data_IF_210422750998
#
_entry.id   IF_210422750998
#
_cell.length_a   1.000
_cell.length_b   1.000
_cell.length_c   1.000
_cell.angle_alpha   90.00
_cell.angle_beta   90.00
_cell.angle_gamma   90.00
#
_symmetry.space_group_name_H-M   'P 1'
#
loop_
_entity.id
_entity.type
_entity.pdbx_description
1 polymer ?
#
# COMPACT_ATOMS: atom_id res chain seq x y z
N UNK A 1 19.60 -9.63 11.54
CA UNK A 1 18.17 -9.77 10.76
C UNK A 1 17.88 -11.60 10.24
N UNK A 2 16.77 -12.19 10.44
CA UNK A 2 16.82 -13.52 10.07
C UNK A 2 15.63 -13.59 8.71
N UNK A 3 16.14 -13.52 7.59
CA UNK A 3 15.25 -13.80 6.28
C UNK A 3 14.85 -15.23 6.33
N UNK A 4 13.37 -15.57 6.74
CA UNK A 4 13.62 -16.66 6.00
C UNK A 4 11.96 -16.88 5.15
N UNK A 5 12.94 -17.10 4.23
CA UNK A 5 12.82 -17.74 3.12
C UNK A 5 12.55 -19.00 2.60
N UNK A 6 11.23 -19.98 2.81
CA UNK A 6 10.69 -21.13 3.08
C UNK A 6 9.71 -21.35 1.91
N UNK A 7 9.72 -22.06 1.06
CA UNK A 7 9.13 -22.12 -0.19
C UNK A 7 9.05 -24.21 -0.18
N UNK A 8 7.96 -24.70 0.11
CA UNK A 8 8.03 -26.01 -0.13
C UNK A 8 6.37 -26.20 -1.23
N UNK A 9 6.99 -27.46 -2.24
CA UNK A 9 5.99 -27.34 -3.08
C UNK A 9 6.50 -29.38 -3.50
N UNK A 10 5.77 -29.94 -2.58
CA UNK A 10 6.03 -31.86 -2.23
C UNK A 10 6.01 -32.48 -3.54
N UNK A 11 5.11 -32.44 -4.63
CA UNK A 11 5.46 -33.11 -5.67
C UNK A 11 5.00 -32.02 -7.28
N UNK A 12 5.62 -30.82 -7.15
CA UNK A 12 5.87 -29.73 -8.26
C UNK A 12 6.99 -29.38 -8.11
N UNK A 13 8.04 -29.94 -9.76
CA UNK A 13 9.20 -29.24 -10.02
C UNK A 13 9.22 -28.00 -10.28
N UNK A 14 9.77 -26.96 -9.80
CA UNK A 14 9.73 -25.86 -9.92
C UNK A 14 11.25 -25.39 -10.70
N UNK A 15 11.11 -24.31 -11.84
CA UNK A 15 12.46 -24.63 -12.61
C UNK A 15 12.58 -22.95 -12.92
N UNK A 16 13.47 -22.21 -12.32
CA UNK A 16 13.98 -20.45 -12.54
C UNK A 16 13.26 -20.13 -13.82
N UNK A 17 12.72 -19.18 -13.95
CA UNK A 17 11.43 -18.51 -14.80
C UNK A 17 11.87 -16.99 -14.83
N UNK A 18 13.04 -16.57 -14.83
CA UNK A 18 13.56 -15.29 -14.44
C UNK A 18 12.84 -14.16 -15.83
N UNK A 19 12.81 -12.86 -15.30
CA UNK A 19 12.08 -12.00 -16.33
C UNK A 19 13.59 -11.75 -17.57
N UNK A 20 13.16 -11.50 -18.90
CA UNK A 20 14.46 -11.71 -19.86
C UNK A 20 14.48 -9.91 -19.71
N UNK A 21 13.51 -9.35 -19.63
CA UNK A 21 13.51 -7.68 -20.04
C UNK A 21 13.29 -6.91 -19.04
N UNK A 22 12.99 -6.18 -18.64
CA UNK A 22 13.25 -5.07 -17.39
C UNK A 22 11.52 -4.50 -17.90
N UNK A 23 11.24 -4.35 -18.81
CA UNK A 23 10.11 -4.05 -19.81
C UNK A 23 9.12 -5.03 -19.09
N UNK A 24 9.29 -6.12 -18.96
CA UNK A 24 8.66 -7.72 -18.54
C UNK A 24 8.26 -7.66 -17.54
N UNK A 25 9.24 -7.63 -16.90
CA UNK A 25 8.85 -6.99 -14.70
C UNK A 25 7.96 -6.06 -14.32
N UNK A 26 8.22 -4.89 -15.39
CA UNK A 26 7.73 -3.91 -14.85
C UNK A 26 5.81 -4.23 -15.49
N UNK A 27 5.83 -4.59 -16.76
CA UNK A 27 4.50 -5.10 -17.26
C UNK A 27 3.77 -5.99 -15.84
N UNK A 28 4.56 -7.32 -15.40
CA UNK A 28 4.11 -7.95 -14.30
C UNK A 28 3.84 -6.99 -13.33
N UNK A 29 4.56 -6.03 -12.74
CA UNK A 29 4.40 -5.96 -11.07
C UNK A 29 3.47 -4.80 -11.22
N UNK A 30 3.17 -3.90 -12.01
CA UNK A 30 2.10 -3.43 -12.82
C UNK A 30 0.39 -4.24 -12.91
N UNK A 31 0.39 -5.12 -13.67
CA UNK A 31 -0.65 -5.95 -13.63
C UNK A 31 -1.17 -6.86 -11.99
N UNK A 32 0.34 -6.84 -11.21
CA UNK A 32 0.51 -7.68 -9.67
C UNK A 32 0.89 -7.09 -8.70
N UNK A 33 -0.22 -5.80 -8.48
CA UNK A 33 0.73 -5.11 -7.54
C UNK A 33 0.97 -5.56 -5.98
N UNK A 34 -0.47 -6.58 -5.85
CA UNK A 34 0.38 -6.94 -4.60
C UNK A 34 1.75 -7.91 -4.31
N UNK A 35 2.33 -7.75 -5.20
CA UNK A 35 3.73 -8.43 -5.37
C UNK A 35 4.44 -7.37 -4.65
N UNK A 36 4.47 -6.12 -5.09
CA UNK A 36 4.68 -4.73 -4.31
C UNK A 36 4.67 -5.03 -2.79
N UNK A 37 4.15 -5.08 -2.61
CA UNK A 37 3.74 -5.34 -0.68
C UNK A 37 5.18 -5.58 0.27
N UNK A 38 5.61 -4.67 1.05
CA UNK A 38 6.78 -4.32 1.92
C UNK A 38 6.38 -5.35 3.10
N UNK A 39 5.26 -5.41 3.77
CA UNK A 39 4.69 -6.22 5.19
C UNK A 39 3.57 -6.34 4.90
N UNK A 40 3.15 -7.17 6.04
CA UNK A 40 1.58 -7.26 6.19
C UNK A 40 0.42 -6.78 6.68
N UNK A 41 1.05 -5.44 7.40
CA UNK A 41 0.25 -4.68 8.22
C UNK A 41 0.01 -3.26 7.31
N UNK A 42 1.33 -2.52 7.14
CA UNK A 42 1.06 -0.63 6.85
C UNK A 42 1.62 -0.55 5.05
N UNK A 43 2.34 -1.39 4.58
CA UNK A 43 2.89 -1.67 3.10
C UNK A 43 2.66 -2.85 2.63
N UNK A 44 1.19 -2.74 2.76
CA UNK A 44 0.58 -4.02 1.60
C UNK A 44 -0.55 -3.73 1.10
N UNK A 45 -1.28 -2.52 0.83
CA UNK A 45 -2.04 -1.66 0.05
C UNK A 45 -1.40 -1.00 -0.70
N UNK A 46 -0.74 -1.73 -2.14
CA UNK A 46 0.00 -0.23 -3.18
C UNK A 46 -0.95 -0.40 -4.24
N UNK A 47 -0.79 1.27 -4.37
CA UNK A 47 -1.58 1.50 -6.01
C UNK A 47 -0.60 2.03 -6.68
N UNK A 48 -0.55 1.24 -8.37
CA UNK A 48 0.67 2.05 -8.89
C UNK A 48 -0.68 3.68 -9.59
N UNK A 49 0.52 4.22 -9.40
CA UNK A 49 -0.15 6.11 -10.26
C UNK A 49 0.74 6.17 -11.52
N UNK A 50 1.19 5.93 -11.75
CA UNK A 50 1.79 5.94 -12.51
C UNK A 50 3.62 5.34 -13.38
N UNK A 51 3.18 5.10 -14.43
CA UNK A 51 5.14 4.13 -15.09
C UNK A 51 5.80 4.67 -15.97
N UNK A 52 7.07 4.73 -16.12
CA UNK A 52 7.87 5.59 -17.53
C UNK A 52 7.90 7.10 -17.02
N UNK A 53 7.68 7.30 -15.67
CA UNK A 53 7.54 8.95 -15.82
C UNK A 53 8.76 9.52 -15.74
N UNK A 54 9.17 10.45 -16.80
CA UNK A 54 10.46 10.98 -16.81
C UNK A 54 10.57 12.00 -15.97
N UNK A 55 11.76 12.24 -15.52
CA UNK A 55 12.59 13.36 -14.72
C UNK A 55 13.04 14.04 -15.11
N UNK A 56 12.94 15.49 -15.29
CA UNK A 56 14.31 16.40 -15.56
C UNK A 56 15.52 16.74 -14.34
N UNK A 57 16.57 16.47 -14.83
CA UNK A 57 17.93 16.43 -14.04
C UNK A 57 17.35 14.89 -13.01
N UNK A 58 16.71 14.15 -13.35
CA UNK A 58 16.45 12.93 -12.64
C UNK A 58 17.71 12.34 -12.45
N UNK A 59 19.15 12.32 -13.54
CA UNK A 59 20.19 11.82 -13.16
C UNK A 59 21.17 12.74 -12.38
N UNK A 60 21.27 13.52 -11.43
CA UNK A 60 21.87 14.41 -11.09
C UNK A 60 23.75 13.86 -11.12
N UNK A 61 23.82 12.90 -10.74
CA UNK A 61 25.57 12.13 -10.59
C UNK A 61 25.69 12.27 -11.98
N UNK A 62 24.85 11.98 -13.38
CA UNK A 62 25.24 11.88 -14.36
C UNK A 62 24.96 12.93 -15.61
N UNK A 63 24.49 14.13 -14.81
CA UNK A 63 24.34 15.41 -15.57
C UNK A 63 23.03 14.61 -16.50
N UNK A 64 22.06 14.11 -16.91
CA UNK A 64 20.97 13.76 -17.78
C UNK A 64 19.42 13.54 -17.06
N UNK A 65 18.95 13.84 -17.55
CA UNK A 65 17.37 13.21 -17.59
C UNK A 65 17.29 12.16 -17.24
N UNK A 66 16.26 11.64 -16.58
CA UNK A 66 16.01 10.07 -15.57
C UNK A 66 14.74 9.70 -15.92
N UNK A 67 14.27 8.75 -15.42
CA UNK A 67 13.13 8.19 -15.55
C UNK A 67 12.66 7.11 -14.59
N UNK A 68 11.74 7.32 -13.34
CA UNK A 68 11.14 6.43 -12.41
C UNK A 68 10.09 5.29 -13.93
N UNK A 69 10.61 4.13 -13.09
CA UNK A 69 10.03 3.18 -13.75
C UNK A 69 8.53 3.05 -13.10
N UNK A 70 8.55 3.19 -11.97
CA UNK A 70 7.16 2.90 -11.20
C UNK A 70 7.26 3.78 -10.02
N UNK A 71 5.44 4.45 -10.35
CA UNK A 71 5.34 5.61 -8.87
C UNK A 71 4.24 4.71 -8.54
N UNK A 72 3.81 4.80 -7.18
CA UNK A 72 3.14 4.13 -6.26
C UNK A 72 2.23 4.35 -5.51
N UNK A 73 1.81 4.50 -4.40
CA UNK A 73 1.33 4.58 -3.23
C UNK A 73 1.34 3.28 -2.40
N UNK A 74 1.44 3.31 -0.88
CA UNK A 74 1.19 2.66 0.42
C UNK A 74 0.26 3.16 1.21
N UNK A 75 -0.57 2.68 1.17
CA UNK A 75 -1.69 2.94 2.10
C UNK A 75 -2.51 4.38 2.18
N UNK A 76 -2.36 5.29 0.74
CA UNK A 76 -2.86 6.51 0.94
C UNK A 76 -1.79 7.26 1.66
N UNK A 77 -0.62 6.58 2.63
CA UNK A 77 -0.03 7.75 3.22
C UNK A 77 1.63 8.19 2.91
N UNK A 78 2.01 7.22 1.83
CA UNK A 78 3.14 7.18 1.07
C UNK A 78 3.12 7.21 -0.37
N UNK A 79 4.06 8.35 -1.31
CA UNK A 79 4.63 8.46 -2.11
C UNK A 79 5.41 7.10 -2.53
N UNK A 80 5.64 6.37 -2.82
CA UNK A 80 6.96 5.48 -3.80
C UNK A 80 7.61 5.84 -4.70
N UNK A 81 8.96 6.11 -5.17
CA UNK A 81 9.04 5.97 -6.37
C UNK A 81 10.59 4.80 -6.35
N UNK A 82 9.87 3.86 -7.42
CA UNK A 82 10.18 2.95 -7.79
C UNK A 82 11.28 2.64 -8.51
N UNK A 83 12.29 1.88 -8.11
CA UNK A 83 13.53 1.47 -9.06
C UNK A 83 13.53 0.29 -9.51
N UNK A 84 13.79 -0.29 -10.83
CA UNK A 84 13.44 -1.83 -10.84
C UNK A 84 14.78 -2.38 -11.80
N UNK A 85 15.31 -3.43 -11.68
CA UNK A 85 16.67 -3.99 -12.28
C UNK A 85 16.48 -5.54 -12.50
N UNK A 86 16.97 -5.90 -13.48
CA UNK A 86 16.53 -7.26 -13.88
C UNK A 86 17.66 -7.92 -13.07
N UNK A 87 18.74 -7.86 -12.37
CA UNK A 87 19.65 -8.71 -11.70
C UNK A 87 19.71 -8.23 -10.33
N UNK A 88 20.85 -8.63 -9.91
CA UNK A 88 20.89 -8.52 -8.45
C UNK A 88 21.30 -6.92 -8.14
N UNK A 89 20.58 -6.01 -6.66
CA UNK A 89 20.49 -4.83 -6.62
C UNK A 89 22.02 -4.39 -5.92
N UNK A 90 22.50 -3.25 -6.46
CA UNK A 90 23.69 -2.82 -5.26
C UNK A 90 24.18 -1.59 -4.92
N UNK A 91 24.75 -0.63 -4.96
CA UNK A 91 25.01 0.29 -4.12
C UNK A 91 24.51 1.53 -5.27
N UNK A 92 25.16 0.96 -6.42
CA UNK A 92 24.96 2.01 -7.65
C UNK A 92 23.51 2.27 -8.09
N UNK A 93 22.62 1.30 -7.86
CA UNK A 93 20.63 1.17 -7.86
C UNK A 93 20.61 2.03 -7.10
N UNK A 94 20.85 2.23 -5.43
CA UNK A 94 20.52 3.17 -4.31
C UNK A 94 20.94 4.17 -5.47
N UNK A 95 22.05 4.45 -5.53
CA UNK A 95 22.32 6.14 -5.49
C UNK A 95 21.30 6.89 -6.95
N UNK A 96 20.95 5.49 -7.84
CA UNK A 96 20.24 6.31 -8.76
C UNK A 96 18.78 6.11 -8.30
N UNK A 97 18.42 5.40 -7.54
CA UNK A 97 16.87 5.88 -6.72
C UNK A 97 16.80 7.40 -5.95
N UNK A 98 17.98 7.71 -5.28
CA UNK A 98 18.13 8.59 -4.26
C UNK A 98 18.00 10.33 -5.40
N UNK A 99 19.14 9.88 -6.70
CA UNK A 99 18.83 11.44 -7.70
C UNK A 99 16.93 11.34 -8.12
N UNK A 100 16.23 9.99 -8.15
CA UNK A 100 15.46 10.16 -8.46
C UNK A 100 14.41 11.09 -7.12
N UNK A 101 14.71 10.75 -6.46
CA UNK A 101 14.08 11.29 -4.70
C UNK A 101 14.27 12.68 -4.28
N UNK A 102 15.88 13.30 -5.08
CA UNK A 102 15.85 14.60 -5.18
C UNK A 102 15.03 15.41 -5.63
N UNK A 103 14.31 14.77 -6.96
CA UNK A 103 14.04 15.59 -8.34
C UNK A 103 12.29 15.21 -7.63
N UNK A 104 11.93 14.70 -6.52
CA UNK A 104 10.15 14.73 -6.28
C UNK A 104 9.14 15.48 -6.27
N UNK A 105 9.49 16.42 -6.27
CA UNK A 105 8.69 17.67 -6.35
C UNK A 105 8.03 17.75 -7.82
N UNK A 106 8.66 17.26 -8.33
CA UNK A 106 8.42 17.43 -10.02
C UNK A 106 6.96 16.06 -10.04
N UNK A 107 7.06 15.28 -9.85
CA UNK A 107 6.06 14.19 -8.94
C UNK A 107 4.56 14.97 -8.90
N UNK A 108 4.41 15.48 -7.72
CA UNK A 108 3.47 16.51 -7.09
C UNK A 108 2.98 17.36 -7.94
N UNK A 109 3.88 18.09 -8.84
CA UNK A 109 3.35 19.23 -9.68
C UNK A 109 2.89 18.40 -10.83
N UNK A 110 3.12 17.09 -11.27
CA UNK A 110 2.05 16.50 -12.24
C UNK A 110 1.13 15.76 -11.69
N UNK A 111 1.58 15.69 -10.33
CA UNK A 111 0.32 14.66 -9.41
C UNK A 111 -0.04 15.06 -8.27
N UNK A 112 -0.96 16.42 -8.60
CA UNK A 112 -1.03 17.34 -7.52
C UNK A 112 -2.03 16.41 -6.01
N UNK A 113 -2.81 15.54 -6.84
CA UNK A 113 -3.66 14.98 -5.97
C UNK A 113 -3.61 13.49 -5.91
N UNK A 114 -2.12 12.90 -5.95
CA UNK A 114 -1.26 11.56 -5.91
C UNK A 114 -1.92 11.37 -4.07
N UNK A 115 -1.89 11.49 -3.29
CA UNK A 115 -2.47 11.20 -1.91
C UNK A 115 -3.78 12.59 -1.92
N UNK A 116 -4.41 12.06 -1.54
CA UNK A 116 -5.53 12.60 -0.91
C UNK A 116 -5.49 13.04 0.56
N UNK A 117 -4.32 14.21 0.96
CA UNK A 117 -3.90 14.74 1.98
C UNK A 117 -5.19 15.67 2.59
N UNK A 118 -4.89 15.98 3.80
CA UNK A 118 -5.65 17.35 4.25
C UNK A 118 -4.69 18.49 4.26
N UNK A 119 -5.25 19.45 3.72
CA UNK A 119 -4.71 20.72 3.63
C UNK A 119 -3.66 21.33 4.36
N UNK A 120 -1.98 21.40 4.38
CA UNK A 120 -0.91 21.30 5.23
C UNK A 120 0.06 20.34 5.39
N UNK A 121 -0.39 18.92 5.50
CA UNK A 121 0.13 17.87 5.83
C UNK A 121 1.47 17.43 4.49
N UNK A 122 2.45 17.84 5.42
CA UNK A 122 3.54 17.06 4.49
C UNK A 122 3.85 15.55 3.85
N UNK A 123 3.72 15.22 2.62
CA UNK A 123 3.82 13.89 1.70
C UNK A 123 4.88 13.38 2.14
N UNK A 124 4.32 11.74 3.21
CA UNK A 124 5.52 11.06 3.37
C UNK A 124 6.05 10.42 1.85
N UNK A 125 7.66 10.00 1.53
CA UNK A 125 7.89 9.78 0.64
C UNK A 125 8.92 8.00 1.26
N UNK A 126 8.99 7.42 -0.02
CA UNK A 126 9.34 6.02 0.49
C UNK A 126 10.07 5.94 -1.11
N UNK A 127 10.96 5.78 -1.09
CA UNK A 127 11.89 4.46 -2.29
C UNK A 127 12.46 3.08 -2.31
N UNK A 128 11.91 2.36 -3.08
CA UNK A 128 11.79 1.06 -3.33
C UNK A 128 12.33 0.35 -4.34
N UNK A 129 13.66 -0.25 -3.87
CA UNK A 129 14.69 -0.98 -5.38
C UNK A 129 13.86 -2.16 -5.39
N UNK A 130 13.66 -2.85 -6.53
CA UNK A 130 13.14 -4.02 -6.98
C UNK A 130 14.24 -4.72 -8.00
N UNK A 131 14.85 -5.95 -7.58
CA UNK A 131 15.64 -7.02 -8.70
C UNK A 131 14.97 -8.30 -8.24
N UNK A 132 16.10 -8.89 -8.78
CA UNK A 132 15.85 -10.76 -8.48
C UNK A 132 16.49 -10.92 -7.36
N UNK A 133 17.92 -10.19 -6.89
CA UNK A 133 18.58 -10.21 -5.35
C UNK A 133 18.75 -9.01 -4.74
N UNK A 134 19.36 -8.98 -3.64
CA UNK A 134 20.23 -7.80 -2.93
C UNK A 134 21.54 -8.35 -2.70
N UNK A 135 22.46 -7.10 -3.28
CA UNK A 135 23.82 -7.60 -2.61
C UNK A 135 23.48 -7.58 -1.13
N UNK A 136 24.38 -8.62 -0.20
CA UNK A 136 24.46 -8.86 1.39
C UNK A 136 24.76 -7.17 1.93
N UNK A 137 25.51 -6.01 1.50
CA UNK A 137 26.01 -5.17 2.23
C UNK A 137 24.78 -4.31 2.40
N UNK A 138 24.46 -4.11 0.93
CA UNK A 138 22.79 -3.45 1.03
C UNK A 138 21.82 -3.51 1.68
N UNK A 139 21.51 -5.04 1.39
CA UNK A 139 20.54 -5.47 2.44
C UNK A 139 20.37 -5.48 3.59
N UNK A 140 21.71 -5.36 4.56
CA UNK A 140 21.87 -5.32 5.58
C UNK A 140 21.77 -3.60 5.98
N UNK A 141 22.07 -2.85 5.40
CA UNK A 141 21.66 -1.30 5.31
C UNK A 141 20.50 -1.27 5.12
N UNK A 142 19.84 -1.37 4.36
CA UNK A 142 18.59 -0.97 4.23
C UNK A 142 17.73 -2.04 5.34
N UNK A 143 18.07 -3.05 5.50
CA UNK A 143 17.57 -3.92 7.01
C UNK A 143 17.17 -3.23 8.27
N UNK A 144 18.74 -2.74 8.17
CA UNK A 144 18.79 -1.59 9.72
C UNK A 144 18.06 -0.27 9.61
N UNK A 145 17.27 0.08 8.28
CA UNK A 145 17.10 1.36 8.56
C UNK A 145 17.38 2.41 8.08
N UNK A 146 17.95 2.15 6.49
CA UNK A 146 18.56 3.06 5.58
C UNK A 146 17.25 4.43 5.60
N UNK A 147 17.81 5.35 5.49
CA UNK A 147 17.48 6.78 4.79
C UNK A 147 18.39 7.31 3.90
N UNK A 148 18.01 8.08 3.48
CA UNK A 148 18.55 9.49 2.41
C UNK A 148 18.76 10.26 3.70
N UNK A 149 19.99 11.03 2.41
CA UNK A 149 20.28 12.24 3.67
C UNK A 149 18.89 13.25 3.53
N UNK A 150 17.62 13.67 3.07
CA UNK A 150 16.87 14.11 3.45
C UNK A 150 15.73 13.69 4.16
N UNK A 151 15.94 12.21 4.75
CA UNK A 151 15.18 11.49 5.92
C UNK A 151 14.27 10.53 5.08
N UNK A 152 14.58 10.35 3.90
CA UNK A 152 13.35 9.60 3.54
C UNK A 152 13.89 7.73 3.68
N UNK A 153 12.85 7.20 4.10
CA UNK A 153 13.05 5.71 3.91
C UNK A 153 13.38 4.69 3.16
N UNK A 154 14.08 4.09 3.02
CA UNK A 154 14.53 2.96 1.53
C UNK A 154 14.04 1.58 1.75
N UNK A 155 13.14 1.01 1.12
CA UNK A 155 13.17 -0.59 0.91
C UNK A 155 13.75 -0.88 0.10
N UNK A 156 14.00 -2.50 0.01
CA UNK A 156 14.63 -3.49 -1.14
C UNK A 156 13.33 -4.50 -1.38
N UNK A 157 12.91 -4.89 -2.52
CA UNK A 157 12.34 -6.37 -2.49
C UNK A 157 12.90 -7.18 -3.99
N UNK A 158 13.46 -8.23 -3.44
CA UNK A 158 13.98 -9.36 -4.04
C UNK A 158 12.56 -10.36 -4.80
N UNK A 159 12.49 -9.68 -6.19
CA UNK A 159 11.11 -11.12 -7.24
C UNK A 159 11.90 -11.90 -7.81
N UNK A 160 11.72 -13.25 -7.30
CA UNK A 160 11.51 -14.37 -8.33
C UNK A 160 10.64 -14.97 -8.82
N UNK A 161 11.05 -15.99 -10.02
CA UNK A 161 9.76 -16.29 -10.29
C UNK A 161 10.36 -17.84 -10.98
N UNK A 162 9.33 -18.94 -10.63
CA UNK A 162 9.34 -20.19 -10.94
C UNK A 162 8.32 -20.63 -11.47
N UNK A 163 8.27 -21.42 -12.86
CA UNK A 163 7.96 -22.44 -13.68
C UNK A 163 7.54 -23.43 -13.24
N UNK A 164 5.74 -23.99 -12.36
CA UNK A 164 5.99 -25.62 -12.28
C UNK A 164 5.86 -26.53 -13.39
N UNK A 165 6.00 -27.30 -13.58
CA UNK A 165 5.84 -28.46 -14.29
C UNK A 165 4.50 -28.22 -14.64
N UNK A 166 3.39 -27.99 -14.42
CA UNK A 166 1.99 -27.71 -14.83
C UNK A 166 1.97 -26.98 -15.32
N UNK A 167 2.72 -25.83 -16.04
CA UNK A 167 2.96 -24.77 -16.25
C UNK A 167 2.20 -23.65 -15.49
N UNK A 168 2.43 -23.70 -14.25
CA UNK A 168 2.22 -22.67 -13.25
C UNK A 168 2.95 -22.06 -12.70
N UNK A 169 2.92 -20.21 -13.05
CA UNK A 169 4.04 -19.50 -12.77
C UNK A 169 3.67 -19.11 -11.26
N UNK A 170 5.13 -19.43 -10.09
CA UNK A 170 4.87 -19.09 -8.95
C UNK A 170 5.90 -17.69 -8.82
N UNK A 171 6.09 -17.19 -7.53
CA UNK A 171 6.32 -15.52 -7.38
C UNK A 171 6.85 -15.70 -6.37
N UNK A 172 7.84 -15.21 -5.89
CA UNK A 172 8.64 -15.05 -4.45
C UNK A 172 8.79 -13.71 -3.93
N UNK A 173 9.12 -13.39 -3.22
CA UNK A 173 9.75 -11.97 -2.82
C UNK A 173 10.05 -12.03 -1.58
N UNK A 174 11.36 -10.96 -1.05
CA UNK A 174 11.94 -10.98 -0.08
C UNK A 174 11.48 -9.67 0.16
N UNK A 175 11.48 -9.23 0.97
CA UNK A 175 11.36 -7.96 1.56
C UNK A 175 12.60 -7.49 2.65
N UNK A 176 13.24 -6.48 2.34
CA UNK A 176 14.38 -5.65 3.10
C UNK A 176 13.58 -4.61 3.62
N UNK A 177 13.20 -4.20 4.89
CA UNK A 177 12.88 -2.54 4.67
C UNK A 177 13.31 -2.77 6.73
N UNK A 178 13.07 -1.60 7.35
CA UNK A 178 12.79 -1.23 8.77
C UNK A 178 11.73 -0.51 8.68
N UNK A 179 10.90 -0.76 9.16
CA UNK A 179 9.45 0.36 9.30
C UNK A 179 9.95 2.00 9.64
N UNK A 180 10.36 3.12 8.67
CA UNK A 180 10.28 4.41 9.66
C UNK A 180 10.04 4.44 11.30
N UNK A 181 10.30 5.00 12.23
CA UNK A 181 10.12 4.93 12.92
C UNK A 181 9.54 6.37 14.09
N UNK A 182 8.62 7.12 12.87
CA UNK A 182 7.74 7.66 12.54
C UNK A 182 6.61 7.74 11.82
N UNK A 183 5.91 6.56 11.98
CA UNK A 183 4.35 6.44 12.17
C UNK A 183 3.66 5.72 12.95
N UNK A 184 2.42 6.41 13.25
CA UNK A 184 1.16 6.24 14.40
C UNK A 184 0.13 4.46 14.09
N UNK A 185 1.28 3.20 14.45
CA UNK A 185 0.64 1.70 14.45
C UNK A 185 -0.48 1.99 15.38
N UNK A 186 -0.87 2.87 15.53
CA UNK A 186 -1.82 2.74 16.93
C UNK A 186 -3.28 1.73 16.41
N UNK A 187 -2.53 0.78 16.92
CA UNK A 187 -4.36 -0.20 17.44
C UNK A 187 -5.65 0.77 17.93
N UNK A 188 -6.83 0.26 17.44
CA UNK A 188 -7.56 0.70 18.41
C UNK A 188 -8.41 -0.92 19.37
N UNK A 189 -8.33 -0.72 20.10
CA UNK A 189 -9.33 -1.68 20.64
C UNK A 189 -10.95 -1.60 21.00
N UNK A 190 -11.28 -2.67 20.17
CA UNK A 190 -12.83 -2.70 19.90
C UNK A 190 -13.19 -3.87 20.09
N UNK A 191 -14.46 -3.81 20.87
CA UNK A 191 -15.05 -5.52 20.93
C UNK A 191 -13.99 -6.46 21.34
N UNK A 192 -13.12 -6.00 22.35
CA UNK A 192 -11.97 -7.73 22.79
C UNK A 192 -11.02 -7.61 21.73
N UNK A 193 -11.13 -7.05 20.80
CA UNK A 193 -10.30 -7.08 19.54
C UNK A 193 -9.18 -5.80 19.17
N UNK A 194 -8.07 -5.95 18.57
CA UNK A 194 -7.42 -4.75 18.15
C UNK A 194 -7.31 -4.82 16.56
N UNK A 195 -7.45 -3.60 16.25
CA UNK A 195 -7.76 -3.05 14.92
C UNK A 195 -6.86 -2.17 14.43
N UNK A 196 -6.62 -2.03 13.57
CA UNK A 196 -6.11 -0.97 11.90
C UNK A 196 -6.73 -0.07 11.79
N UNK A 197 -6.46 1.34 11.49
CA UNK A 197 -7.64 2.17 11.46
C UNK A 197 -8.99 1.93 10.46
N UNK A 198 -8.15 1.42 9.51
CA UNK A 198 -9.53 1.07 8.21
C UNK A 198 -10.58 -0.03 8.90
N UNK A 199 -9.48 -1.50 9.54
CA UNK A 199 -10.24 -2.19 9.93
C UNK A 199 -11.22 -1.98 11.25
N UNK A 200 -10.49 -1.17 12.00
CA UNK A 200 -11.59 -0.67 13.18
C UNK A 200 -13.29 -0.08 12.48
N UNK A 201 -12.90 0.66 11.94
CA UNK A 201 -13.93 1.72 11.07
C UNK A 201 -15.03 -0.08 10.34
N UNK A 202 -14.53 -1.30 9.82
CA UNK A 202 -15.39 -2.16 8.94
C UNK A 202 -15.38 -2.93 10.49
N UNK A 203 -14.83 -2.94 11.03
CA UNK A 203 -15.51 -3.76 12.91
C UNK A 203 -16.72 -2.51 13.12
N UNK A 204 -16.59 -1.41 13.64
CA UNK A 204 -17.73 -0.52 13.80
C UNK A 204 -18.88 -0.75 13.39
N UNK A 205 -19.03 -0.48 11.56
CA UNK A 205 -19.90 -0.37 10.70
C UNK A 205 -20.39 -2.30 10.66
N UNK A 206 -19.75 -3.08 10.93
CA UNK A 206 -20.45 -4.62 10.78
C UNK A 206 -20.88 -4.88 12.29
N UNK A 207 -20.72 -4.49 13.46
CA UNK A 207 -21.00 -4.77 14.44
C UNK A 207 -22.76 -3.44 14.47
N UNK A 208 -22.25 -2.41 14.26
CA UNK A 208 -23.85 -1.54 14.00
C UNK A 208 -24.86 -2.63 12.89
N UNK A 209 -24.59 -3.02 12.38
CA UNK A 209 -25.51 -3.79 11.25
C UNK A 209 -25.83 -5.12 12.03
N UNK A 210 -25.13 -5.50 12.74
CA UNK A 210 -25.19 -6.80 13.62
C UNK A 210 -26.78 -6.97 14.74
N UNK A 211 -26.26 -5.31 15.39
CA UNK A 211 -27.19 -4.86 16.20
C UNK A 211 -28.52 -4.53 15.79
N UNK A 212 -28.43 -3.97 14.15
CA UNK A 212 -29.46 -3.02 13.45
C UNK A 212 -29.84 -4.07 12.94
N UNK A 213 -30.15 -5.44 12.80
CA UNK A 213 -30.53 -6.49 11.32
C UNK A 213 -31.16 -6.20 10.12
N UNK A 214 -32.21 -5.39 10.23
CA UNK A 214 -33.34 -4.27 9.54
C UNK A 214 -32.33 -2.96 8.87
N UNK A 215 -31.26 -2.78 8.84
CA UNK A 215 -30.73 -1.71 8.96
C UNK A 215 -30.53 -0.77 7.08
N UNK A 216 -31.08 -0.22 6.75
CA UNK A 216 -30.93 -0.16 5.14
C UNK A 216 -29.85 1.18 5.04
N UNK A 217 -29.47 0.90 3.10
CA UNK A 217 -28.52 2.09 3.14
C UNK A 217 -28.49 3.52 3.69
N UNK A 218 -29.98 3.91 3.69
CA UNK A 218 -29.99 5.45 4.45
C UNK A 218 -30.09 5.65 5.86
N UNK A 219 -29.97 4.06 6.39
CA UNK A 219 -30.16 4.31 7.73
C UNK A 219 -28.33 4.45 8.41
N UNK A 220 -27.40 3.35 7.48
CA UNK A 220 -26.53 3.40 7.39
C UNK A 220 -25.54 4.80 7.37
N UNK A 221 -25.92 5.42 6.31
CA UNK A 221 -26.07 6.77 5.54
C UNK A 221 -25.67 8.09 7.00
N UNK A 222 -27.30 7.87 7.43
CA UNK A 222 -27.63 8.68 9.06
C UNK A 222 -26.56 7.47 10.23
N UNK A 223 -26.26 7.05 10.53
CA UNK A 223 -25.38 6.51 11.44
C UNK A 223 -23.92 7.06 11.34
N UNK A 224 -23.65 6.95 9.71
CA UNK A 224 -21.90 7.40 9.52
C UNK A 224 -22.19 8.17 8.36
N UNK A 225 -21.95 9.22 9.01
CA UNK A 225 -22.42 10.41 7.44
C UNK A 225 -21.06 10.96 6.40
N UNK A 226 -21.12 10.92 5.46
CA UNK A 226 -20.36 10.68 4.33
C UNK A 226 -18.95 11.65 5.00
N UNK A 227 -19.31 12.78 5.42
CA UNK A 227 -18.13 13.99 6.10
C UNK A 227 -17.15 13.01 7.38
N UNK A 228 -17.76 11.86 7.89
CA UNK A 228 -16.79 11.33 9.00
C UNK A 228 -15.56 11.15 8.26
N UNK A 229 -15.74 10.64 7.12
CA UNK A 229 -14.49 10.20 6.21
C UNK A 229 -13.79 11.22 5.84
N UNK A 230 -14.40 12.14 5.12
CA UNK A 230 -14.33 13.34 4.05
C UNK A 230 -14.95 12.99 2.81
N UNK A 231 -14.36 13.61 1.52
CA UNK A 231 -15.72 13.31 0.09
C UNK A 231 -15.39 12.46 -0.58
N UNK A 232 -14.59 11.10 0.18
CA UNK A 232 -14.90 9.56 -0.48
C UNK A 232 -16.31 8.89 0.58
N UNK A 233 -16.17 9.22 1.67
CA UNK A 233 -17.08 8.82 2.00
C UNK A 233 -16.86 7.65 3.13
N UNK A 234 -18.10 6.79 4.22
CA UNK A 234 -17.25 6.01 4.56
C UNK A 234 -17.24 4.28 4.28
N UNK A 235 -18.49 4.39 3.19
CA UNK A 235 -19.27 3.04 2.76
C UNK A 235 -19.67 3.61 1.37
N UNK A 236 -19.44 2.98 0.43
CA UNK A 236 -20.16 2.98 -1.29
C UNK A 236 -21.32 1.16 -1.17
N UNK A 237 -21.97 1.53 -2.17
CA UNK A 237 -22.43 0.16 -2.34
C UNK A 237 -21.56 -0.39 -3.15
N UNK A 238 -21.44 -2.14 -2.82
CA UNK A 238 -20.52 -2.92 -3.57
C UNK A 238 -20.43 -2.80 -4.98
N UNK A 239 -21.42 -2.59 -5.80
CA UNK A 239 -21.31 -2.43 -7.33
C UNK A 239 -20.70 -0.86 -7.54
N UNK A 240 -20.74 0.12 -6.84
CA UNK A 240 -19.78 1.43 -6.64
C UNK A 240 -18.25 1.26 -6.66
N UNK A 241 -18.34 0.41 -5.36
CA UNK A 241 -16.52 0.15 -4.87
C UNK A 241 -16.24 -0.40 -6.17
N UNK A 242 -16.45 -1.55 -6.90
CA UNK A 242 -16.39 -2.18 -8.06
C UNK A 242 -16.60 -1.25 -9.25
N UNK A 243 -17.42 -0.30 -9.42
CA UNK A 243 -16.90 0.60 -10.52
C UNK A 243 -15.98 1.74 -10.49
N UNK A 244 -15.91 1.93 -8.85
CA UNK A 244 -14.38 2.99 -8.86
C UNK A 244 -13.11 2.04 -9.11
N UNK A 245 -13.35 0.37 -8.43
CA UNK A 245 -12.07 -0.26 -8.78
C UNK A 245 -11.74 0.02 -10.61
N UNK A 246 -12.90 -0.34 -11.29
CA UNK A 246 -12.97 -0.59 -12.40
C UNK A 246 -12.43 0.65 -13.47
N UNK A 247 -12.78 2.13 -13.30
CA UNK A 247 -12.28 2.91 -13.52
C UNK A 247 -10.99 3.62 -13.23
N UNK A 248 -10.63 3.41 -11.61
CA UNK A 248 -9.61 4.33 -11.30
C UNK A 248 -8.31 2.92 -11.04
N UNK A 249 -8.57 1.95 -11.29
CA UNK A 249 -7.71 0.28 -10.73
C UNK A 249 -7.61 0.38 -9.36
N UNK A 250 -7.89 0.97 -8.14
CA UNK A 250 -7.96 1.34 -7.08
C UNK A 250 -8.36 0.74 -6.22
N UNK A 251 -8.48 -0.20 -5.30
CA UNK A 251 -9.10 -1.08 -3.86
C UNK A 251 -8.97 0.46 -3.24
N UNK A 252 -10.69 1.13 -2.92
CA UNK A 252 -10.41 2.25 -2.05
C UNK A 252 -11.24 1.64 -0.89
N UNK A 253 -11.72 0.55 -1.50
CA UNK A 253 -12.95 0.02 -0.17
C UNK A 253 -12.73 -1.69 0.11
N UNK A 254 -12.44 -2.57 0.78
CA UNK A 254 -12.77 -3.31 1.14
C UNK A 254 -13.85 -4.44 0.34
N UNK A 255 -13.59 -4.86 -0.67
CA UNK A 255 -14.18 -6.12 -1.85
C UNK A 255 -14.61 -7.28 -1.59
N UNK A 256 -13.35 -7.58 -0.62
CA UNK A 256 -13.70 -9.14 -0.63
C UNK A 256 -14.74 -9.88 0.27
N UNK A 257 -15.24 -10.89 -0.20
CA UNK A 257 -16.70 -11.38 0.44
C UNK A 257 -16.92 -11.60 1.76
N UNK A 258 -15.82 -11.56 2.92
CA UNK A 258 -15.75 -11.92 4.14
C UNK A 258 -15.87 -10.50 4.66
N UNK A 259 -15.59 -9.08 4.17
CA UNK A 259 -15.61 -8.33 3.97
C UNK A 259 -16.61 -7.35 3.43
N UNK A 260 -17.79 -7.56 2.75
CA UNK A 260 -18.76 -6.68 2.18
C UNK A 260 -20.02 -7.03 3.59
N UNK A 261 -20.66 -6.03 3.76
CA UNK A 261 -21.76 -5.55 4.55
C UNK A 261 -22.83 -5.47 3.56
N UNK A 262 -23.72 -6.69 4.55
CA UNK A 262 -25.33 -7.00 4.09
C UNK A 262 -26.23 -5.90 4.72
N UNK A 263 -26.84 -5.20 4.16
CA UNK A 263 -27.92 -4.49 4.22
C UNK A 263 -29.83 -4.87 3.86
N UNK A 264 -30.29 -5.02 4.69
CA UNK A 264 -31.54 -5.13 3.86
C UNK A 264 -32.18 -4.89 2.62
N UNK A 265 -31.37 -3.52 2.24
CA UNK A 265 -31.57 -3.51 0.93
C UNK A 265 -30.50 -3.18 -0.07
N UNK A 266 -29.24 -3.53 0.55
CA UNK A 266 -28.26 -3.16 -0.20
C UNK A 266 -27.53 -4.18 0.33
N UNK A 267 -25.75 -4.32 -0.47
CA UNK A 267 -24.41 -4.76 0.25
C UNK A 267 -23.74 -3.51 -0.16
N UNK A 268 -22.82 -3.69 0.95
CA UNK A 268 -21.98 -2.29 1.19
C UNK A 268 -20.50 -2.32 1.10
N UNK A 269 -19.68 -2.02 0.64
CA UNK A 269 -18.17 -2.05 0.56
C UNK A 269 -17.62 -0.76 1.44
N UNK A 270 -17.31 -1.26 2.85
CA UNK A 270 -16.65 0.25 3.65
C UNK A 270 -15.18 0.71 3.16
N UNK A 271 -14.83 1.78 2.99
CA UNK A 271 -13.69 2.67 2.72
C UNK A 271 -12.53 2.04 3.95
N UNK A 272 -11.59 1.69 2.62
CA UNK A 272 -10.06 1.24 3.72
C UNK A 272 -9.14 2.71 3.43
N UNK A 273 -9.51 3.72 3.06
CA UNK A 273 -8.67 5.55 3.34
C UNK A 273 -9.17 5.80 4.52
N UNK A 274 -8.11 5.42 5.55
CA UNK A 274 -8.27 6.30 7.20
C UNK A 274 -6.92 6.04 7.38
N UNK A 275 -6.44 7.78 8.12
CA UNK A 275 -5.15 7.74 8.62
C UNK A 275 -5.82 8.59 9.44
N UNK A 276 -4.75 9.50 10.20
CA UNK A 276 -4.56 9.67 11.51
C UNK A 276 -5.28 11.00 11.53
N UNK A 277 -5.35 11.85 10.07
CA UNK A 277 -6.12 12.90 9.72
C UNK A 277 -7.55 13.27 10.24
N UNK A 278 -8.15 11.48 9.65
CA UNK A 278 -9.67 11.36 9.34
C UNK A 278 -10.07 10.53 10.53
N UNK A 279 -9.42 9.63 11.10
CA UNK A 279 -9.84 8.30 12.45
C UNK A 279 -10.72 8.60 13.57
N UNK A 280 -10.02 9.96 13.80
CA UNK A 280 -10.67 10.93 15.12
C UNK A 280 -12.31 11.65 14.87
N UNK A 281 -12.63 11.75 13.75
CA UNK A 281 -13.86 12.07 13.26
C UNK A 281 -15.03 11.10 13.47
N UNK A 282 -14.67 9.88 12.67
CA UNK A 282 -14.90 8.31 12.68
C UNK A 282 -15.56 7.97 14.13
N UNK A 283 -14.81 8.25 15.27
CA UNK A 283 -14.20 7.73 16.25
C UNK A 283 -15.16 8.21 17.09
N UNK A 284 -15.30 9.87 17.46
CA UNK A 284 -16.25 10.63 17.75
C UNK A 284 -17.80 10.58 17.24
N UNK A 285 -18.04 10.55 16.29
CA UNK A 285 -19.14 9.67 15.66
C UNK A 285 -19.78 8.10 16.07
N UNK A 286 -18.86 6.96 15.89
CA UNK A 286 -18.81 6.19 16.68
C UNK A 286 -19.63 6.00 18.45
N UNK A 287 -18.70 6.76 18.55
CA UNK A 287 -18.86 7.08 20.30
C UNK A 287 -20.13 7.56 20.62
N UNK A 288 -20.58 8.55 20.16
CA UNK A 288 -22.46 8.96 19.94
C UNK A 288 -22.99 8.27 19.92
N UNK A 289 -23.04 6.53 18.76
CA UNK A 289 -24.07 5.73 18.95
C UNK A 289 -23.52 4.96 19.62
N UNK A 290 -21.90 4.69 20.33
CA UNK A 290 -21.96 3.81 21.66
C UNK A 290 -21.20 2.43 21.53
N UNK A 291 -20.37 2.75 20.25
CA UNK A 291 -19.35 2.13 19.82
C UNK A 291 -17.95 2.92 20.20
N UNK A 292 -17.70 2.65 21.37
CA UNK A 292 -16.30 2.84 21.94
C UNK A 292 -15.01 2.10 21.43
N UNK A 293 -14.28 3.06 21.42
CA UNK A 293 -12.41 2.54 20.57
C UNK A 293 -11.53 3.63 21.25
N UNK A 294 -10.78 2.77 22.13
CA UNK A 294 -9.45 3.48 22.65
C UNK A 294 -8.35 3.17 21.66
N UNK A 295 -7.46 3.98 21.65
CA UNK A 295 -5.97 3.61 21.40
C UNK A 295 -5.20 2.47 22.36
N UNK A 296 -4.61 1.37 21.54
CA UNK A 296 -4.01 0.21 22.33
C UNK A 296 -2.79 1.32 22.33
N UNK A 297 -1.89 1.15 23.67
CA UNK A 297 -0.64 1.80 23.91
C UNK A 297 0.14 0.29 23.57
N UNK A 298 0.77 0.44 22.57
CA UNK A 298 2.24 -0.79 22.17
C UNK A 298 3.26 -0.75 23.00
#
# INVERSE_FOLDING_TARGET
MRILRHLTANDVRLEPFPFKRELSMEAYLIENESVLALDDEIFTNVEIVDAEMPLKEGRKGKDTDGRIDILATYSQEYVAVIELKLGELGTEHLEQLEDYLLQREQVLQRNPEILAAEPGAATKWIGVLIGASVQSDLAQRIAQGYVTSEGIPIAALAVQRFRGSDGSVLVTTDSYFKHPNSKDTTLYGFDGNHWGKGRLVLAVVKHYVQRNPEATFADLEKAFPKDCQGSSGVFVTAEEANQIYVRGGRKRHFVDAKDLVALDDAVVAVSNQWGVGNIDRFRARANELGYHSSPVDG
#
